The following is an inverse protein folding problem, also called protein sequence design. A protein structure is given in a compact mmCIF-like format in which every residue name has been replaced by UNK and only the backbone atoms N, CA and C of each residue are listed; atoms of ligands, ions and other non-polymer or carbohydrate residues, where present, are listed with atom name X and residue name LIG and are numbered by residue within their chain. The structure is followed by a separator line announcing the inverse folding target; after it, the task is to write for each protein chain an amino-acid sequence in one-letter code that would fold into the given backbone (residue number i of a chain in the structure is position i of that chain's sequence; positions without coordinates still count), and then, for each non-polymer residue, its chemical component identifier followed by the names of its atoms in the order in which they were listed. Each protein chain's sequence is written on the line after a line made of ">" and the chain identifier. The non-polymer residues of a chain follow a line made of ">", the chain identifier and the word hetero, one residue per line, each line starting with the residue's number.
data_IF_880343082754
#
_entry.id   IF_880343082754
#
_cell.length_a   1.000
_cell.length_b   1.000
_cell.length_c   1.000
_cell.angle_alpha   90.00
_cell.angle_beta   90.00
_cell.angle_gamma   90.00
#
_symmetry.space_group_name_H-M   'P 1'
#
loop_
_entity.id
_entity.type
_entity.pdbx_description
1 polymer ?
#
# COMPACT_ATOMS: atom_id res chain seq x y z
N UNK A 1 34.76 9.71 34.13
CA UNK A 1 34.47 10.28 32.59
C UNK A 1 34.53 9.00 31.35
N UNK A 2 33.25 8.69 31.22
CA UNK A 2 33.25 7.47 30.36
C UNK A 2 32.78 8.31 28.71
N UNK A 3 33.54 8.35 27.54
CA UNK A 3 32.93 9.26 26.43
C UNK A 3 32.05 8.37 25.36
N UNK A 4 30.85 8.44 25.80
CA UNK A 4 29.70 7.71 24.66
C UNK A 4 30.16 8.20 23.50
N UNK A 5 30.20 7.60 22.91
CA UNK A 5 30.38 7.32 21.44
C UNK A 5 28.98 7.27 20.75
N UNK A 6 28.34 8.47 20.12
CA UNK A 6 27.06 8.47 19.58
C UNK A 6 27.28 7.34 18.16
N UNK A 7 26.83 6.38 18.18
CA UNK A 7 26.72 5.46 16.80
C UNK A 7 25.35 6.11 15.90
N UNK A 8 25.89 6.54 15.07
CA UNK A 8 24.43 6.53 13.94
C UNK A 8 24.00 5.51 13.60
N UNK A 9 22.96 4.82 14.02
CA UNK A 9 21.74 3.77 14.09
C UNK A 9 21.50 4.11 12.21
N UNK A 10 22.34 3.70 11.42
CA UNK A 10 21.52 3.55 10.16
C UNK A 10 19.73 2.41 10.11
N UNK A 11 19.39 3.35 9.58
CA UNK A 11 17.82 2.48 9.68
C UNK A 11 17.92 1.27 9.82
N UNK A 12 17.59 0.26 10.79
CA UNK A 12 17.29 -1.00 11.21
C UNK A 12 16.33 -0.51 11.83
N UNK A 13 15.09 -1.01 10.75
CA UNK A 13 13.82 -1.62 11.00
C UNK A 13 13.28 -2.39 11.80
N UNK A 14 13.12 -2.16 13.40
CA UNK A 14 12.44 -3.19 13.90
C UNK A 14 11.63 -3.69 13.53
N UNK A 15 11.05 -5.05 13.87
CA UNK A 15 9.96 -5.69 13.27
C UNK A 15 8.98 -5.39 14.14
N UNK A 16 8.07 -4.70 14.26
CA UNK A 16 7.02 -4.77 15.40
C UNK A 16 5.81 -3.66 14.57
N UNK A 17 4.70 -4.38 14.16
CA UNK A 17 3.44 -4.02 13.86
C UNK A 17 2.49 -5.07 14.07
N UNK A 18 2.02 -5.41 14.81
CA UNK A 18 0.85 -6.67 15.38
C UNK A 18 -0.21 -5.07 15.06
N UNK A 19 0.13 -3.68 15.71
CA UNK A 19 -0.69 -2.64 15.73
C UNK A 19 -1.14 -1.54 14.15
N UNK A 20 -0.47 -1.93 13.03
CA UNK A 20 -0.59 -1.29 11.87
C UNK A 20 -1.84 -1.43 11.72
N UNK A 21 -1.83 -2.81 11.30
CA UNK A 21 -2.86 -3.51 10.24
C UNK A 21 -4.22 -3.16 11.34
N UNK A 22 -4.26 -3.37 12.65
CA UNK A 22 -5.54 -2.61 13.68
C UNK A 22 -5.72 -1.41 13.25
N UNK A 23 -5.41 -0.69 13.75
CA UNK A 23 -4.93 0.76 13.68
C UNK A 23 -5.54 1.30 12.66
N UNK A 24 -4.89 0.81 10.74
CA UNK A 24 -5.65 0.87 9.62
C UNK A 24 -6.82 0.49 9.11
N UNK A 25 -7.42 -0.36 10.24
CA UNK A 25 -8.70 -0.98 10.11
C UNK A 25 -9.71 -0.15 10.61
N UNK A 26 -9.31 0.25 11.95
CA UNK A 26 -9.90 1.04 12.58
C UNK A 26 -9.99 2.27 12.13
N UNK A 27 -9.04 2.90 10.96
CA UNK A 27 -9.98 4.45 10.88
C UNK A 27 -10.50 4.08 9.37
N UNK A 28 -10.01 3.02 8.49
CA UNK A 28 -10.96 2.68 7.60
C UNK A 28 -12.28 2.45 7.74
N UNK A 29 -12.42 1.57 9.00
CA UNK A 29 -14.42 1.81 9.34
C UNK A 29 -14.57 2.74 10.22
N UNK A 30 -13.65 3.86 10.44
CA UNK A 30 -14.26 5.01 11.51
C UNK A 30 -14.37 6.24 9.44
N UNK A 31 -13.68 5.95 8.51
CA UNK A 31 -13.95 6.81 7.26
C UNK A 31 -13.17 7.94 7.27
N UNK A 32 -12.23 8.02 8.34
CA UNK A 32 -10.84 8.44 8.39
C UNK A 32 -10.14 8.38 7.38
N UNK A 33 -9.71 7.47 6.13
CA UNK A 33 -8.76 7.28 5.48
C UNK A 33 -9.89 6.84 4.11
N UNK A 34 -10.06 7.93 2.91
CA UNK A 34 -10.38 7.68 1.80
C UNK A 34 -9.41 7.41 0.85
N UNK A 35 -9.42 6.38 0.05
CA UNK A 35 -8.35 6.24 -0.81
C UNK A 35 -9.04 6.06 -3.03
N UNK A 36 -8.51 6.11 -3.75
CA UNK A 36 -9.04 6.15 -4.80
C UNK A 36 -8.04 4.71 -5.45
N UNK A 37 -9.07 4.26 -6.63
CA UNK A 37 -8.36 2.83 -7.08
C UNK A 37 -8.69 3.25 -8.87
N UNK A 38 -8.53 2.40 -9.50
CA UNK A 38 -8.15 1.95 -10.50
C UNK A 38 -8.44 1.01 -11.25
N UNK A 39 -10.26 0.39 -11.72
CA UNK A 39 -10.64 -0.73 -11.37
C UNK A 39 -10.48 -1.28 -12.61
N UNK A 40 -9.93 -1.95 -13.68
CA UNK A 40 -10.46 -2.46 -14.88
C UNK A 40 -11.40 -4.20 -14.90
N UNK A 41 -11.96 -4.56 -15.84
CA UNK A 41 -13.38 -5.64 -15.25
C UNK A 41 -12.75 -7.21 -16.06
N UNK A 42 -12.41 -7.98 -16.02
CA UNK A 42 -12.27 -9.35 -16.49
C UNK A 42 -10.13 -9.57 -16.49
N UNK A 43 -10.15 -10.69 -16.62
CA UNK A 43 -9.05 -11.05 -16.27
C UNK A 43 -7.89 -10.39 -17.70
N UNK A 44 -8.59 -10.92 -18.75
CA UNK A 44 -8.42 -10.26 -19.86
C UNK A 44 -7.72 -8.90 -20.43
N UNK A 45 -8.34 -7.63 -19.20
CA UNK A 45 -8.20 -6.61 -19.30
C UNK A 45 -6.60 -6.55 -18.17
N UNK A 46 -6.30 -7.42 -17.75
CA UNK A 46 -5.04 -7.58 -17.16
C UNK A 46 -3.40 -7.03 -17.83
N UNK A 47 -3.18 -7.22 -19.09
CA UNK A 47 -2.12 -6.55 -19.87
C UNK A 47 -2.51 -4.74 -20.45
N UNK A 48 -3.10 -4.53 -20.39
CA UNK A 48 -3.87 -3.40 -20.48
C UNK A 48 -3.47 -2.32 -19.45
N UNK A 49 -4.00 -2.61 -18.59
CA UNK A 49 -4.07 -2.07 -17.01
C UNK A 49 -2.66 -2.30 -16.54
N UNK A 50 -1.84 -3.33 -17.04
CA UNK A 50 -0.57 -3.27 -16.64
C UNK A 50 0.56 -2.08 -17.31
N UNK A 51 0.20 -2.21 -18.68
CA UNK A 51 0.95 -0.99 -19.40
C UNK A 51 0.49 0.51 -18.88
N UNK A 52 -1.24 0.61 -18.52
CA UNK A 52 -1.64 1.78 -18.25
C UNK A 52 -1.13 2.39 -16.59
N UNK A 53 -0.50 1.29 -16.08
CA UNK A 53 0.38 1.65 -14.36
C UNK A 53 1.48 2.58 -15.12
N UNK A 54 1.97 1.92 -15.98
CA UNK A 54 3.68 2.76 -16.65
C UNK A 54 3.26 3.99 -16.96
N UNK A 55 2.07 4.34 -17.71
CA UNK A 55 2.17 5.66 -18.49
C UNK A 55 1.45 6.29 -17.76
N UNK A 56 1.24 6.05 -16.23
CA UNK A 56 0.32 6.66 -15.34
C UNK A 56 -0.82 7.26 -15.10
N UNK A 57 -1.76 6.34 -16.06
CA UNK A 57 -2.92 6.59 -16.23
C UNK A 57 -4.21 5.81 -15.45
N UNK A 58 -3.39 5.40 -14.16
CA UNK A 58 -4.02 5.02 -12.91
C UNK A 58 -4.01 5.98 -11.64
N UNK A 59 -5.35 6.33 -11.29
CA UNK A 59 -5.03 6.78 -9.91
C UNK A 59 -5.16 6.53 -8.86
N UNK A 60 -4.42 6.45 -8.29
CA UNK A 60 -4.58 5.32 -7.32
C UNK A 60 -3.86 4.10 -7.13
N UNK A 61 -4.37 3.41 -6.52
CA UNK A 61 -4.36 1.66 -6.60
C UNK A 61 -5.01 0.60 -7.98
N UNK A 62 -4.16 0.24 -8.82
CA UNK A 62 -4.55 -0.17 -10.15
C UNK A 62 -5.55 -2.05 -9.88
N UNK A 63 -6.22 -2.28 -10.15
CA UNK A 63 -6.73 -3.38 -9.65
C UNK A 63 -7.70 -3.96 -11.10
N UNK A 64 -7.79 -5.07 -11.25
CA UNK A 64 -8.41 -6.11 -12.05
C UNK A 64 -9.72 -6.77 -11.24
N UNK A 65 -10.67 -6.74 -12.01
CA UNK A 65 -11.88 -7.49 -11.02
C UNK A 65 -12.09 -8.65 -11.69
N UNK A 66 -11.85 -10.24 -11.01
CA UNK A 66 -12.14 -11.01 -11.65
C UNK A 66 -13.83 -11.33 -11.47
N UNK A 67 -14.92 -12.05 -13.15
CA UNK A 67 -15.84 -12.55 -12.27
C UNK A 67 -15.78 -13.49 -11.24
N UNK A 68 -17.61 -13.21 -11.10
CA UNK A 68 -17.85 -13.89 -10.02
C UNK A 68 -17.52 -15.26 -10.27
N UNK A 69 -17.56 -16.20 -9.19
CA UNK A 69 -17.59 -17.91 -9.69
C UNK A 69 -19.03 -18.96 -9.48
#
# INVERSE_FOLDING_TARGET
>A
MTTMSHQFQLASRPAGMPDLHHQMTQWINEGKVTWQETVHEGLESAPDAFIELFSGGNTGKMLVRLPDA
#
